data_IF_750957351845
#
_entry.id   IF_750957351845
#
_cell.length_a   1.000
_cell.length_b   1.000
_cell.length_c   1.000
_cell.angle_alpha   90.00
_cell.angle_beta   90.00
_cell.angle_gamma   90.00
#
_symmetry.space_group_name_H-M   'P 1'
#
loop_
_entity.id
_entity.type
_entity.pdbx_description
1 polymer ?
#
# COMPACT_ATOMS: atom_id res chain seq x y z
N UNK A 1 1.86 7.55 -14.53
CA UNK A 1 1.86 8.45 -13.62
C UNK A 1 2.39 8.30 -11.76
N UNK A 2 2.91 9.05 -10.90
CA UNK A 2 3.58 8.72 -9.88
C UNK A 2 2.81 9.46 -8.55
N UNK A 3 2.37 9.09 -7.91
CA UNK A 3 1.88 9.53 -6.58
C UNK A 3 2.82 9.08 -4.95
N UNK A 4 2.40 10.59 -4.75
CA UNK A 4 3.29 10.68 -3.11
C UNK A 4 2.63 10.19 -1.96
N UNK A 5 2.97 8.94 -1.73
CA UNK A 5 2.41 8.83 -0.47
C UNK A 5 2.90 9.68 0.74
N UNK A 6 2.03 10.67 1.14
CA UNK A 6 2.25 11.40 2.29
C UNK A 6 0.96 11.41 4.01
N UNK A 7 1.25 11.83 5.06
CA UNK A 7 1.00 11.82 5.85
C UNK A 7 -0.96 12.22 5.59
N UNK A 8 -0.81 13.71 5.48
CA UNK A 8 -1.64 13.94 4.70
C UNK A 8 -2.18 13.17 3.70
N UNK A 9 -2.31 12.66 2.81
CA UNK A 9 -2.19 11.90 1.87
C UNK A 9 -3.57 10.94 2.68
N UNK A 10 -2.61 9.74 3.23
CA UNK A 10 -3.18 8.85 4.05
C UNK A 10 -4.58 8.81 4.28
N UNK A 11 -4.01 10.43 5.74
CA UNK A 11 -5.24 10.59 6.64
C UNK A 11 -6.42 11.06 5.78
N UNK A 12 -6.41 11.88 4.38
CA UNK A 12 -7.53 12.03 3.62
C UNK A 12 -8.26 11.34 3.12
N UNK A 13 -8.03 9.63 2.54
CA UNK A 13 -8.40 8.48 2.02
C UNK A 13 -8.81 7.43 2.98
N UNK A 14 -8.80 8.19 4.95
CA UNK A 14 -9.51 7.13 6.06
C UNK A 14 -10.80 7.41 6.44
N UNK A 15 -11.38 6.37 6.57
CA UNK A 15 -12.55 6.85 6.84
C UNK A 15 -12.74 7.63 8.25
N UNK A 16 -13.78 8.21 8.48
CA UNK A 16 -13.86 9.17 9.70
C UNK A 16 -13.97 8.62 10.87
N UNK A 17 -14.41 7.41 10.67
CA UNK A 17 -14.18 6.59 11.96
C UNK A 17 -12.91 6.06 12.68
N UNK A 18 -11.97 5.80 11.66
CA UNK A 18 -10.59 5.26 11.85
C UNK A 18 -9.64 6.41 11.84
N UNK A 19 -9.88 8.00 11.31
CA UNK A 19 -9.31 8.88 11.63
C UNK A 19 -9.24 9.46 12.84
N UNK A 20 -10.53 9.53 13.00
CA UNK A 20 -10.96 9.54 14.96
C UNK A 20 -10.16 9.09 15.90
N UNK A 21 -10.36 7.40 15.43
CA UNK A 21 -9.74 6.64 16.18
C UNK A 21 -7.96 6.91 16.29
N UNK A 22 -7.52 7.09 15.03
CA UNK A 22 -6.25 7.34 14.70
C UNK A 22 -5.72 8.88 15.93
N UNK A 23 -6.24 9.57 15.78
CA UNK A 23 -6.01 11.04 16.22
C UNK A 23 -6.34 10.77 17.83
N UNK A 24 -7.07 9.95 18.52
CA UNK A 24 -7.64 9.33 19.86
C UNK A 24 -6.20 8.69 20.37
N UNK A 25 -5.72 7.70 19.57
CA UNK A 25 -4.81 6.51 19.74
C UNK A 25 -3.32 7.53 19.88
N UNK A 26 -3.11 8.62 19.33
CA UNK A 26 -2.07 9.77 19.18
C UNK A 26 -1.84 10.51 20.80
N UNK A 27 -3.38 10.99 20.75
CA UNK A 27 -3.45 11.47 22.63
C UNK A 27 -2.83 10.74 23.82
N UNK A 28 -3.46 9.58 23.32
CA UNK A 28 -3.14 8.85 24.51
C UNK A 28 -1.52 8.22 24.48
N UNK A 29 -1.26 7.97 23.23
CA UNK A 29 0.48 7.47 23.17
C UNK A 29 1.09 8.83 22.25
N UNK A 30 1.83 9.66 23.17
CA UNK A 30 2.19 11.12 22.29
C UNK A 30 3.81 10.50 21.91
N UNK A 31 4.37 9.44 22.03
CA UNK A 31 5.66 8.79 21.72
C UNK A 31 5.35 8.20 20.27
N UNK A 32 4.14 8.12 20.25
CA UNK A 32 3.92 7.57 18.34
C UNK A 32 3.78 8.53 17.29
N UNK A 33 4.20 9.30 17.99
CA UNK A 33 4.06 10.29 17.01
C UNK A 33 5.01 10.41 15.91
N UNK A 34 4.48 10.37 14.53
CA UNK A 34 5.14 10.02 13.17
C UNK A 34 5.48 8.62 13.24
N UNK A 35 4.77 7.75 13.46
CA UNK A 35 4.51 6.41 13.58
C UNK A 35 3.66 6.20 11.96
N UNK A 36 2.53 6.25 11.86
CA UNK A 36 1.91 6.41 10.40
C UNK A 36 3.53 7.26 9.21
N UNK A 37 3.83 8.17 9.46
CA UNK A 37 4.93 7.89 8.38
C UNK A 37 6.44 7.46 8.41
N UNK A 38 6.46 6.74 9.39
CA UNK A 38 7.17 5.30 9.34
C UNK A 38 6.57 4.09 8.18
N UNK A 39 5.27 3.47 9.21
CA UNK A 39 4.48 3.16 8.50
C UNK A 39 4.44 3.37 6.70
N UNK A 40 4.30 4.22 6.04
CA UNK A 40 4.53 4.81 4.81
C UNK A 40 5.86 4.87 4.21
N UNK A 41 6.88 5.37 5.19
CA UNK A 41 8.05 5.15 4.28
C UNK A 41 8.60 3.72 4.35
N UNK A 42 8.09 2.70 4.75
CA UNK A 42 8.75 1.46 5.27
C UNK A 42 7.22 0.29 4.23
N UNK A 43 6.32 0.89 3.74
CA UNK A 43 5.52 0.57 2.87
C UNK A 43 5.95 0.88 1.36
N UNK A 44 6.28 2.04 1.65
CA UNK A 44 6.91 2.92 0.17
C UNK A 44 8.36 1.75 -0.52
N UNK A 45 9.04 1.93 1.01
CA UNK A 45 10.43 1.04 0.73
C UNK A 45 10.12 -0.50 -0.34
N UNK A 46 9.05 -1.21 0.51
CA UNK A 46 9.24 -2.55 0.40
C UNK A 46 8.24 -2.57 -1.39
N UNK A 47 7.67 -1.72 -1.79
CA UNK A 47 7.28 -1.69 -3.52
C UNK A 47 8.42 -1.39 -4.41
N UNK A 48 8.64 -0.46 -3.82
CA UNK A 48 9.78 0.50 -4.69
C UNK A 48 11.02 -0.94 -4.95
N UNK A 49 11.35 -1.41 -3.54
CA UNK A 49 12.42 -2.76 -3.71
C UNK A 49 11.69 -4.11 -4.93
N UNK A 50 10.96 -3.94 -4.89
CA UNK A 50 9.56 -5.01 -5.30
C UNK A 50 10.23 -4.92 -6.79
N UNK A 51 9.27 -3.09 -7.47
CA UNK A 51 9.91 -2.93 -8.77
C UNK A 51 11.06 -2.74 -9.23
N UNK A 52 12.11 -2.71 -8.54
CA UNK A 52 13.39 -2.45 -9.17
C UNK A 52 13.96 -4.05 -9.07
N UNK A 53 13.45 -5.09 -8.25
CA UNK A 53 14.03 -6.53 -8.40
C UNK A 53 13.23 -7.27 -9.59
N UNK A 54 12.48 -6.51 -9.91
CA UNK A 54 11.93 -7.19 -11.21
C UNK A 54 12.81 -6.08 -12.51
N UNK A 55 13.86 -5.53 -12.25
CA UNK A 55 14.38 -4.63 -13.14
C UNK A 55 13.34 -3.25 -13.74
N UNK A 56 12.38 -3.13 -13.26
CA UNK A 56 11.96 -1.81 -13.67
C UNK A 56 12.46 -0.54 -13.43
N UNK A 57 12.62 0.39 -13.91
CA UNK A 57 13.30 1.35 -13.29
C UNK A 57 12.32 2.69 -13.01
N UNK A 58 12.73 3.35 -11.63
CA UNK A 58 11.90 4.03 -10.79
C UNK A 58 12.55 5.41 -11.56
N UNK A 59 11.57 6.10 -12.12
CA UNK A 59 11.34 7.26 -12.43
C UNK A 59 11.57 8.44 -11.85
N UNK A 60 11.28 8.31 -10.48
CA UNK A 60 10.79 9.64 -9.28
C UNK A 60 11.57 8.92 -8.21
N UNK A 61 12.73 10.04 -7.75
CA UNK A 61 13.65 9.89 -6.70
C UNK A 61 13.04 10.03 -5.60
N UNK A 62 11.67 10.63 -5.33
CA UNK A 62 11.04 10.60 -4.24
C UNK A 62 11.40 9.22 -3.36
N UNK A 63 11.46 9.02 -1.91
CA UNK A 63 11.49 7.43 -1.64
C UNK A 63 9.82 7.33 -1.79
N UNK A 64 9.17 8.15 -1.30
CA UNK A 64 7.55 7.52 -1.25
C UNK A 64 6.87 7.87 -2.67
N UNK A 65 7.56 8.00 -3.14
CA UNK A 65 6.74 7.78 -4.70
C UNK A 65 6.48 6.63 -5.25
N UNK A 66 4.89 5.98 -5.52
CA UNK A 66 4.96 4.85 -6.16
C UNK A 66 4.55 5.19 -7.26
N UNK A 67 4.09 4.10 -8.46
CA UNK A 67 3.44 4.16 -9.25
C UNK A 67 2.14 3.76 -9.21
N UNK A 68 1.13 4.60 -10.03
CA UNK A 68 -0.15 4.82 -9.66
C UNK A 68 -0.88 3.85 -9.65
N UNK A 69 -1.02 2.26 -10.33
CA UNK A 69 -0.89 1.21 -10.25
C UNK A 69 -0.59 0.47 -8.75
N UNK A 70 0.22 0.38 -8.31
CA UNK A 70 0.66 0.29 -7.04
C UNK A 70 -0.01 1.00 -5.65
N UNK A 71 -0.81 2.51 -5.80
CA UNK A 71 -1.03 3.29 -4.62
C UNK A 71 -2.23 2.34 -4.26
N UNK A 72 -3.52 2.28 -4.64
CA UNK A 72 -4.47 1.14 -3.76
C UNK A 72 -3.58 0.10 -3.11
N UNK A 73 -2.87 -0.58 -3.16
CA UNK A 73 -2.51 -1.59 -2.52
C UNK A 73 -1.31 -1.01 -1.56
N UNK A 74 -0.84 -0.04 -1.90
CA UNK A 74 -0.02 0.32 -0.98
C UNK A 74 -0.86 0.86 0.35
N UNK A 75 -1.62 1.91 -0.17
CA UNK A 75 -2.90 2.36 0.96
C UNK A 75 -3.32 1.41 1.86
N UNK A 76 -3.89 -0.05 0.89
CA UNK A 76 -4.08 -1.16 1.73
C UNK A 76 -3.43 -1.45 2.72
N UNK A 77 -2.46 -1.74 2.46
CA UNK A 77 -1.39 -2.49 3.50
C UNK A 77 -0.76 -1.01 4.67
N UNK A 78 -1.22 0.40 4.43
CA UNK A 78 -0.48 1.25 5.68
C UNK A 78 -1.99 1.59 6.50
N UNK A 79 -3.35 1.07 5.46
CA UNK A 79 -4.29 1.37 6.51
C UNK A 79 -4.21 -0.06 7.50
N UNK A 80 -4.09 -1.08 6.90
CA UNK A 80 -3.98 -2.33 7.34
C UNK A 80 -2.82 -2.59 8.89
N UNK A 81 -1.65 -2.00 8.34
CA UNK A 81 -0.91 -2.02 9.65
C UNK A 81 -1.17 -1.01 10.75
N UNK A 82 -1.52 0.41 9.84
CA UNK A 82 -2.28 1.09 11.22
C UNK A 82 -3.11 0.80 12.14
N UNK A 83 -4.25 0.25 11.88
CA UNK A 83 -5.13 -0.76 12.03
C UNK A 83 -5.00 -1.95 12.95
N UNK A 84 -3.82 -2.62 12.86
CA UNK A 84 -2.70 -3.27 14.23
C UNK A 84 -2.80 -2.71 14.97
N UNK A 85 -1.70 -1.45 15.05
CA UNK A 85 -1.25 -0.85 15.99
C UNK A 85 -2.22 0.09 16.62
N UNK A 86 -3.00 0.46 16.29
CA UNK A 86 -4.03 1.09 16.98
C UNK A 86 -5.47 -0.13 18.18
N UNK A 87 -5.02 -1.24 17.22
CA UNK A 87 -5.93 -1.66 18.10
C UNK A 87 -7.03 -2.00 17.60
N UNK A 88 -7.27 -2.13 16.32
CA UNK A 88 -8.64 -2.20 15.72
C UNK A 88 -8.64 -2.92 14.80
N UNK A 89 -10.05 -3.96 15.74
CA UNK A 89 -10.13 -4.97 15.09
C UNK A 89 -10.62 -5.03 13.36
N UNK A 90 -9.79 -5.86 12.46
CA UNK A 90 -10.03 -6.09 10.55
C UNK A 90 -11.24 -7.17 10.42
N UNK A 91 -12.23 -6.68 9.53
CA UNK A 91 -13.45 -7.08 9.04
C UNK A 91 -12.67 -7.91 8.06
N UNK A 92 -13.58 -9.46 7.71
CA UNK A 92 -12.58 -10.56 6.57
C UNK A 92 -12.47 -9.82 5.33
N UNK A 93 -13.50 -8.43 5.04
CA UNK A 93 -13.10 -7.95 3.54
C UNK A 93 -12.50 -6.99 4.09
N UNK A 94 -11.90 -6.56 4.73
CA UNK A 94 -10.33 -5.61 5.24
C UNK A 94 -9.05 -6.79 5.23
N UNK A 95 -9.06 -8.16 5.86
CA UNK A 95 -7.89 -9.24 5.60
C UNK A 95 -7.98 -9.57 4.29
N UNK A 96 -9.10 -9.41 3.78
CA UNK A 96 -9.08 -9.97 2.35
C UNK A 96 -8.51 -8.77 1.41
N UNK A 97 -8.86 -7.91 1.52
CA UNK A 97 -8.02 -6.53 0.73
C UNK A 97 -6.59 -6.78 1.24
N UNK A 98 -5.85 -6.74 2.22
CA UNK A 98 -4.51 -6.84 2.89
C UNK A 98 -4.05 -8.30 2.44
N UNK A 99 -4.83 -9.26 2.13
CA UNK A 99 -4.16 -10.45 1.08
C UNK A 99 -3.89 -10.60 0.08
N UNK A 100 -5.07 -9.92 -0.22
CA UNK A 100 -4.81 -9.17 -2.03
C UNK A 100 -3.52 -8.44 -1.96
N UNK A 101 -3.30 -7.21 -1.55
CA UNK A 101 -2.11 -6.09 -1.39
C UNK A 101 -1.22 -6.79 -1.41
N UNK A 102 -0.53 -8.12 -0.45
CA UNK A 102 0.19 -8.88 -0.11
C UNK A 102 0.67 -9.62 -1.57
N UNK A 103 -0.57 -10.52 -1.90
CA UNK A 103 -0.02 -11.23 -3.68
C UNK A 103 0.13 -10.25 -4.04
N UNK A 104 -0.28 -8.97 -4.74
CA UNK A 104 -0.08 -8.40 -5.90
C UNK A 104 1.72 -7.47 -5.25
N UNK A 105 1.88 -7.57 -4.46
CA UNK A 105 3.58 -7.02 -3.97
C UNK A 105 4.48 -8.37 -4.63
N UNK A 106 4.05 -9.07 -3.94
CA UNK A 106 4.78 -10.59 -4.47
C UNK A 106 4.95 -10.50 -6.10
N UNK A 107 3.94 -10.78 -6.57
CA UNK A 107 3.56 -10.33 -8.23
C UNK A 107 4.60 -9.34 -8.89
N UNK A 108 4.35 -8.58 -8.25
CA UNK A 108 5.55 -7.86 -8.85
C UNK A 108 6.83 -8.30 -8.47
N UNK A 109 7.46 -8.71 -7.38
CA UNK A 109 8.55 -9.47 -7.07
C UNK A 109 8.97 -10.66 -7.97
N UNK A 110 7.93 -10.96 -8.07
CA UNK A 110 8.26 -12.27 -9.31
C UNK A 110 7.84 -11.90 -10.62
N UNK A 111 7.80 -10.63 -10.84
CA UNK A 111 8.06 -10.39 -12.60
C UNK A 111 6.30 -11.09 -13.68
N UNK A 112 5.08 -11.66 -12.08
CA UNK A 112 4.27 -12.14 -12.40
C UNK A 112 3.29 -10.68 -13.17
N UNK A 113 3.26 -9.54 -12.58
CA UNK A 113 2.92 -8.31 -12.42
C UNK A 113 3.87 -7.46 -12.66
N UNK A 114 3.45 -6.34 -13.92
CA UNK A 114 4.27 -5.46 -13.92
C UNK A 114 3.63 -4.21 -13.44
N UNK A 115 4.65 -3.48 -12.64
CA UNK A 115 4.30 -2.12 -12.09
C UNK A 115 4.37 -1.27 -13.48
N UNK A 116 2.62 -0.79 -13.55
CA UNK A 116 2.15 -0.24 -15.25
C UNK A 116 2.60 1.58 -14.96
N UNK A 117 2.49 2.23 -15.46
CA UNK A 117 2.52 4.05 -15.22
C UNK A 117 0.84 3.81 -15.40
N UNK A 118 -0.32 2.95 -16.06
CA UNK A 118 -1.16 3.66 -16.71
C UNK A 118 -2.42 3.09 -15.41
N UNK A 119 -2.32 2.53 -14.13
CA UNK A 119 -3.40 2.11 -13.46
C UNK A 119 -4.30 1.06 -13.85
N UNK A 120 -3.97 0.33 -14.80
CA UNK A 120 -4.11 -0.71 -15.87
C UNK A 120 -4.06 -2.09 -14.93
N UNK A 121 -4.98 -2.40 -14.32
CA UNK A 121 -5.12 -3.75 -13.58
C UNK A 121 -4.57 -4.92 -14.83
N UNK A 122 -3.68 -5.45 -14.76
CA UNK A 122 -3.38 -6.64 -15.45
C UNK A 122 -4.49 -7.32 -15.12
N UNK A 123 -5.61 -7.36 -16.38
CA UNK A 123 -6.66 -8.89 -16.51
C UNK A 123 -5.69 -10.03 -16.36
N UNK A 124 -6.39 -10.98 -15.25
CA UNK A 124 -5.58 -12.17 -15.56
C UNK A 124 -5.69 -12.78 -16.80
N UNK A 125 -4.43 -12.89 -17.44
CA UNK A 125 -5.02 -13.87 -19.12
C UNK A 125 -4.81 -15.74 -19.06
N UNK A 126 -6.32 -15.48 -18.71
CA UNK A 126 -6.53 -17.07 -18.64
C UNK A 126 -6.20 -17.51 -19.92
N UNK A 127 -5.06 -18.26 -20.61
CA UNK A 127 -4.94 -18.76 -21.29
C UNK A 127 -5.93 -20.55 -21.12
N UNK A 128 -6.87 -20.15 -21.88
CA UNK A 128 -7.90 -21.46 -21.76
C UNK A 128 -7.31 -22.45 -22.49
N UNK A 129 -7.37 -23.66 -21.63
CA UNK A 129 -6.42 -24.75 -22.08
C UNK A 129 -7.03 -24.83 -23.87
N UNK A 130 -6.97 -25.05 -24.50
CA UNK A 130 -7.01 -25.45 -26.36
C UNK A 130 -7.52 -27.15 -25.51
N UNK A 131 -8.51 -26.86 -25.52
CA UNK A 131 -9.49 -28.80 -26.11
C UNK A 131 -9.60 -28.59 -27.65
#
# INVERSE_FOLDING_TARGET
>A
MYFLLSVEFVESVMSAPLLAAYRQWLLDNPQKQGRLAAIIQQTAAEFRSAIQANGLPLSDDRATALPESCLRYAQTTILFELKKEIGLTMSESENAAAIRADVFLRGIWTGAIPATLDGSIASPSYKGATQ
#
